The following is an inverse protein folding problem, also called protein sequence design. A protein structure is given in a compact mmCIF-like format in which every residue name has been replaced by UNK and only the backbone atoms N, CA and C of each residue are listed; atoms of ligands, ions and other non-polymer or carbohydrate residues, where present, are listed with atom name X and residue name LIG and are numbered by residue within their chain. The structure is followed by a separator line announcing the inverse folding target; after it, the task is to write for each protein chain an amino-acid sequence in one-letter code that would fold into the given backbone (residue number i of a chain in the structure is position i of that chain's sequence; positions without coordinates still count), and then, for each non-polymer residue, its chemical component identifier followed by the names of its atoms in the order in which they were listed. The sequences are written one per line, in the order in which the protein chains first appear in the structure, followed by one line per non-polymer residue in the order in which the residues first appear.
data_IF_388966539441
#
_entry.id   IF_388966539441
#
_cell.length_a   1.000
_cell.length_b   1.000
_cell.length_c   1.000
_cell.angle_alpha   90.00
_cell.angle_beta   90.00
_cell.angle_gamma   90.00
#
_symmetry.space_group_name_H-M   'P 1'
#
loop_
_entity.id
_entity.type
_entity.pdbx_description
1 polymer ?
#
# COMPACT_ATOMS: atom_id res chain seq x y z
N UNK A 1 -50.64 1.00 36.00
CA UNK A 1 -50.62 2.68 35.04
C UNK A 1 -49.87 2.58 33.79
N UNK A 2 -49.60 2.77 32.92
CA UNK A 2 -48.89 2.81 31.88
C UNK A 2 -48.28 4.28 31.45
N UNK A 3 -47.06 4.49 31.61
CA UNK A 3 -46.22 5.75 31.41
C UNK A 3 -45.76 6.33 30.24
N UNK A 4 -45.98 7.44 29.24
CA UNK A 4 -46.36 7.75 28.33
C UNK A 4 -45.03 8.01 27.75
N UNK A 5 -44.82 7.93 26.58
CA UNK A 5 -43.25 8.40 25.81
C UNK A 5 -43.82 9.34 24.91
N UNK A 6 -43.16 10.81 25.41
CA UNK A 6 -43.91 11.80 24.38
C UNK A 6 -42.48 11.98 23.38
N UNK A 7 -42.91 11.77 21.97
CA UNK A 7 -41.95 12.25 20.81
C UNK A 7 -42.24 13.74 21.12
N UNK A 8 -40.76 14.38 20.88
CA UNK A 8 -40.24 15.27 19.99
C UNK A 8 -39.82 15.31 18.53
N UNK A 9 -40.93 15.68 18.10
CA UNK A 9 -40.89 16.25 16.82
C UNK A 9 -39.91 17.21 16.25
N UNK A 10 -38.78 16.92 15.74
CA UNK A 10 -37.77 17.92 15.10
C UNK A 10 -38.21 18.36 13.67
N UNK A 11 -38.58 19.94 13.35
CA UNK A 11 -38.64 20.67 12.59
C UNK A 11 -37.52 20.62 12.11
N UNK A 12 -37.37 20.16 10.86
CA UNK A 12 -36.32 20.54 9.46
C UNK A 12 -36.29 21.80 8.58
N UNK A 13 -35.71 22.74 9.15
CA UNK A 13 -36.03 24.13 8.18
C UNK A 13 -35.28 23.80 6.81
N UNK A 14 -35.78 24.15 5.88
CA UNK A 14 -35.16 23.88 4.45
C UNK A 14 -34.76 25.21 4.30
N UNK A 15 -33.47 25.54 4.50
CA UNK A 15 -32.63 27.18 3.78
C UNK A 15 -32.87 27.45 2.09
N UNK A 16 -33.55 27.68 1.57
CA UNK A 16 -34.09 28.17 -0.08
C UNK A 16 -33.49 29.53 -0.53
N UNK A 17 -31.45 29.44 -0.98
CA UNK A 17 -31.17 30.33 -1.39
C UNK A 17 -31.32 30.33 -2.68
N UNK A 18 -31.44 31.75 -3.05
CA UNK A 18 -31.79 32.28 -4.92
C UNK A 18 -30.59 32.05 -5.55
N UNK A 19 -30.20 32.19 -6.19
CA UNK A 19 -29.66 31.83 -7.63
C UNK A 19 -29.58 33.11 -8.23
N UNK A 20 -28.58 34.43 -7.96
CA UNK A 20 -28.53 35.40 -8.84
C UNK A 20 -27.58 34.81 -9.80
N UNK A 21 -28.24 35.16 -11.08
CA UNK A 21 -27.79 35.23 -12.77
C UNK A 21 -27.18 36.58 -13.11
N UNK A 22 -26.09 36.99 -13.71
CA UNK A 22 -25.20 37.65 -13.58
C UNK A 22 -25.34 37.81 -15.08
N UNK A 23 -25.92 37.91 -16.37
CA UNK A 23 -25.33 38.36 -17.42
C UNK A 23 -24.65 39.63 -17.96
N UNK A 24 -23.42 39.06 -18.40
CA UNK A 24 -21.90 39.64 -18.56
C UNK A 24 -22.01 39.66 -20.18
N UNK A 25 -22.48 40.76 -21.13
CA UNK A 25 -22.31 40.95 -22.53
C UNK A 25 -20.92 41.42 -22.83
N UNK A 26 -20.32 40.54 -23.11
CA UNK A 26 -18.80 41.01 -23.31
C UNK A 26 -18.29 41.54 -24.90
N UNK A 27 -18.02 42.74 -25.63
CA UNK A 27 -18.01 43.06 -26.78
C UNK A 27 -17.06 42.35 -27.27
N UNK A 28 -16.96 42.49 -28.47
CA UNK A 28 -15.98 41.31 -29.53
C UNK A 28 -14.98 43.17 -29.90
N UNK A 29 -14.22 43.26 -29.16
CA UNK A 29 -12.87 43.85 -30.30
C UNK A 29 -11.76 43.57 -30.76
N UNK A 30 -12.14 43.69 -31.89
CA UNK A 30 -11.09 42.90 -33.19
C UNK A 30 -9.33 43.64 -33.27
N UNK A 31 -8.48 43.08 -33.15
CA UNK A 31 -7.01 43.31 -32.53
C UNK A 31 -6.43 43.00 -33.70
N UNK A 32 -6.41 43.59 -34.71
CA UNK A 32 -5.07 42.99 -36.20
C UNK A 32 -3.94 42.30 -35.36
N UNK A 33 -3.11 41.02 -36.02
CA UNK A 33 -2.18 40.30 -35.75
C UNK A 33 -1.09 41.28 -36.28
N UNK A 34 -0.44 41.61 -35.28
CA UNK A 34 1.63 41.81 -35.38
C UNK A 34 2.29 40.62 -34.93
N UNK A 35 2.62 39.81 -35.79
CA UNK A 35 3.16 38.63 -36.03
C UNK A 35 4.56 39.14 -35.61
N UNK A 36 5.01 39.02 -34.18
CA UNK A 36 5.93 39.08 -33.97
C UNK A 36 7.17 37.21 -33.94
N UNK A 37 7.55 37.30 -34.83
CA UNK A 37 8.92 35.62 -34.81
C UNK A 37 9.65 35.61 -33.61
N UNK A 38 9.33 35.04 -32.22
CA UNK A 38 10.22 34.93 -31.43
C UNK A 38 10.41 33.26 -31.60
N UNK A 39 12.16 33.41 -31.50
CA UNK A 39 12.26 31.91 -31.98
C UNK A 39 12.95 30.93 -30.89
N UNK A 40 12.27 31.59 -29.49
CA UNK A 40 12.64 30.97 -28.27
C UNK A 40 11.86 30.83 -27.45
N UNK A 41 10.44 30.32 -27.67
CA UNK A 41 9.48 29.14 -27.69
C UNK A 41 9.85 28.18 -27.34
N UNK A 42 10.46 27.52 -26.25
CA UNK A 42 11.14 26.22 -25.73
C UNK A 42 9.67 25.43 -25.87
N UNK A 43 9.04 25.01 -26.70
CA UNK A 43 8.15 23.97 -26.57
C UNK A 43 8.72 22.98 -25.23
N UNK A 44 8.14 23.05 -23.86
CA UNK A 44 8.22 22.51 -22.87
C UNK A 44 7.26 21.41 -22.90
N UNK A 45 6.97 20.72 -23.84
CA UNK A 45 6.41 19.28 -23.83
C UNK A 45 7.16 18.76 -22.71
N UNK A 46 7.39 18.04 -21.90
CA UNK A 46 8.00 17.17 -21.08
C UNK A 46 7.59 15.64 -21.63
N UNK A 47 8.47 15.42 -22.68
CA UNK A 47 8.73 13.94 -22.51
C UNK A 47 9.14 13.43 -21.36
N UNK A 48 8.16 12.82 -20.21
CA UNK A 48 8.55 11.88 -19.58
C UNK A 48 9.27 10.92 -19.51
N UNK A 49 10.24 10.66 -19.21
CA UNK A 49 11.27 9.75 -18.95
C UNK A 49 10.37 8.56 -19.21
N UNK A 50 10.11 7.83 -20.19
CA UNK A 50 9.67 6.01 -19.97
C UNK A 50 10.06 5.41 -18.82
N UNK A 51 11.42 5.50 -18.15
CA UNK A 51 11.73 4.55 -17.14
C UNK A 51 11.84 5.54 -15.98
N UNK A 52 10.90 6.63 -15.69
CA UNK A 52 11.02 7.24 -14.33
C UNK A 52 9.91 6.60 -13.80
N UNK A 53 10.25 6.25 -12.50
CA UNK A 53 9.15 5.62 -11.41
C UNK A 53 7.66 7.18 -11.07
N UNK A 54 6.73 6.77 -11.13
CA UNK A 54 5.27 6.64 -11.18
C UNK A 54 5.30 7.20 -9.41
N UNK A 55 4.47 7.98 -9.00
CA UNK A 55 4.39 8.06 -7.33
C UNK A 55 3.50 6.61 -6.99
N UNK A 56 4.52 6.81 -5.37
CA UNK A 56 3.34 5.52 -5.08
C UNK A 56 2.49 5.31 -4.12
N UNK A 57 1.27 4.50 -4.60
CA UNK A 57 0.00 4.61 -4.03
C UNK A 57 -0.08 3.19 -2.85
N UNK A 58 -0.44 3.42 -1.86
CA UNK A 58 -0.94 1.99 -1.43
C UNK A 58 -2.56 1.67 -1.80
N UNK A 59 -2.88 1.43 -2.44
CA UNK A 59 -4.08 1.20 -3.14
C UNK A 59 -4.78 -0.24 -3.74
N UNK A 60 -3.35 -0.86 -3.41
CA UNK A 60 -3.84 -2.77 -4.13
C UNK A 60 -3.66 -2.81 -5.72
N UNK A 61 -3.07 -1.54 -6.51
CA UNK A 61 -2.68 -1.69 -7.71
C UNK A 61 -1.20 -1.84 -7.88
N UNK A 62 -0.36 -2.72 -8.43
CA UNK A 62 0.57 -2.30 -8.54
C UNK A 62 0.57 -1.97 -10.62
N UNK A 63 0.62 -1.26 -10.60
CA UNK A 63 0.82 0.08 -12.03
C UNK A 63 2.45 -0.37 -12.46
N UNK A 64 2.35 0.12 -13.79
CA UNK A 64 3.67 0.01 -14.35
C UNK A 64 4.35 1.62 -14.02
N UNK A 65 6.01 0.94 -13.97
CA UNK A 65 7.34 1.72 -13.49
C UNK A 65 6.63 2.31 -11.78
N UNK A 66 5.79 1.88 -10.73
CA UNK A 66 5.63 1.80 -9.50
C UNK A 66 6.53 1.51 -8.69
N UNK A 67 7.39 0.12 -9.11
CA UNK A 67 8.57 -0.47 -8.70
C UNK A 67 9.83 -0.70 -9.32
N UNK A 68 10.91 -0.09 -8.99
CA UNK A 68 11.91 -0.33 -9.63
C UNK A 68 12.14 -2.09 -9.63
N UNK A 69 12.08 -2.89 -9.19
CA UNK A 69 12.52 -4.06 -8.88
C UNK A 69 11.38 -5.11 -8.50
N UNK A 70 11.56 -6.16 -9.27
CA UNK A 70 10.37 -7.08 -9.18
C UNK A 70 11.03 -8.73 -8.77
N UNK A 71 10.67 -9.52 -8.14
CA UNK A 71 11.02 -10.81 -8.30
C UNK A 71 9.61 -12.00 -7.80
N UNK A 72 9.69 -13.39 -8.75
CA UNK A 72 8.72 -14.14 -9.65
C UNK A 72 9.62 -14.88 -8.01
N UNK A 73 9.32 -14.94 -7.01
CA UNK A 73 9.41 -16.12 -6.10
C UNK A 73 9.12 -17.33 -5.79
N UNK A 74 7.67 -17.50 -6.36
CA UNK A 74 7.67 -19.22 -6.93
C UNK A 74 6.25 -18.85 -7.92
N UNK A 75 5.56 -19.73 -8.65
CA UNK A 75 4.68 -19.56 -9.79
C UNK A 75 3.31 -18.79 -9.24
N UNK A 76 3.10 -18.87 -7.75
CA UNK A 76 1.96 -17.84 -7.68
C UNK A 76 2.52 -16.98 -6.55
N UNK A 77 3.30 -16.70 -6.44
CA UNK A 77 4.04 -15.17 -5.66
C UNK A 77 4.85 -14.68 -6.24
N UNK A 78 4.91 -13.17 -6.48
CA UNK A 78 5.54 -12.14 -7.17
C UNK A 78 6.05 -11.04 -6.10
N UNK A 79 6.98 -10.59 -5.69
CA UNK A 79 7.01 -9.48 -4.83
C UNK A 79 7.69 -8.32 -5.80
N UNK A 80 7.53 -7.13 -5.52
CA UNK A 80 7.62 -5.46 -6.06
C UNK A 80 8.40 -5.14 -4.95
N UNK A 81 9.58 -4.02 -5.28
CA UNK A 81 9.99 -3.75 -4.61
C UNK A 81 10.86 -2.34 -5.19
N UNK A 82 10.85 -1.04 -4.60
CA UNK A 82 11.30 0.39 -4.76
C UNK A 82 11.90 0.52 -3.22
N UNK A 83 13.11 1.78 -3.23
CA UNK A 83 13.41 2.13 -1.91
C UNK A 83 13.50 4.18 -2.15
N UNK A 84 13.42 4.44 -1.45
CA UNK A 84 14.08 5.74 -1.07
C UNK A 84 15.12 5.97 -0.01
N UNK A 85 15.88 7.12 0.08
CA UNK A 85 17.17 7.15 1.41
C UNK A 85 16.02 6.57 2.92
N UNK A 86 15.37 6.71 3.07
CA UNK A 86 14.50 6.61 4.31
C UNK A 86 13.74 4.86 4.28
N UNK A 87 13.03 4.96 3.21
CA UNK A 87 11.68 4.00 2.92
C UNK A 87 12.24 3.08 2.11
N UNK A 88 11.37 1.71 2.30
CA UNK A 88 11.09 0.82 1.85
C UNK A 88 9.38 0.17 1.59
N UNK A 89 8.77 0.42 -0.07
CA UNK A 89 7.93 0.19 -0.66
C UNK A 89 8.05 -1.18 -0.95
N UNK A 90 6.87 -1.97 -0.87
CA UNK A 90 6.89 -3.46 -0.59
C UNK A 90 5.68 -3.57 -1.54
N UNK A 91 5.47 -4.44 -2.69
CA UNK A 91 4.02 -4.63 -3.49
C UNK A 91 4.11 -6.72 -3.33
N UNK A 92 3.42 -6.60 -3.13
CA UNK A 92 2.90 -8.70 -3.28
C UNK A 92 2.04 -9.07 -4.13
N UNK A 93 1.80 -9.91 -5.10
CA UNK A 93 0.73 -10.66 -5.97
C UNK A 93 0.87 -12.04 -5.46
N UNK A 94 0.09 -12.63 -5.26
CA UNK A 94 -0.07 -13.95 -5.26
C UNK A 94 -1.38 -14.38 -5.34
N UNK A 95 -0.83 -16.14 -5.92
CA UNK A 95 -2.76 -16.44 -6.38
C UNK A 95 -3.25 -17.16 -5.21
N UNK A 96 -4.02 -16.25 -4.08
CA UNK A 96 -4.58 -16.35 -3.03
C UNK A 96 -6.38 -15.54 -2.80
N UNK A 97 -7.05 -16.34 -2.43
CA UNK A 97 -7.86 -15.16 -1.52
C UNK A 97 -8.06 -14.96 -0.25
N UNK A 98 -7.44 -15.16 0.42
CA UNK A 98 -7.17 -14.68 1.84
C UNK A 98 -5.62 -13.97 1.51
N UNK A 99 -5.10 -14.02 3.16
CA UNK A 99 -4.18 -13.65 3.42
C UNK A 99 -2.78 -13.73 2.61
N UNK A 100 -1.80 -12.61 2.11
CA UNK A 100 -0.57 -13.30 1.57
C UNK A 100 0.46 -12.55 2.80
N UNK A 101 1.70 -12.88 3.15
CA UNK A 101 2.80 -12.49 3.88
C UNK A 101 3.68 -12.51 3.57
N UNK A 102 4.70 -11.00 3.74
CA UNK A 102 6.74 -11.47 3.71
C UNK A 102 6.79 -11.32 4.95
N UNK A 103 7.94 -11.85 5.09
CA UNK A 103 8.63 -11.55 7.04
C UNK A 103 10.11 -11.79 6.31
N UNK A 104 10.92 -10.62 6.91
CA UNK A 104 12.43 -10.57 6.94
C UNK A 104 12.80 -11.20 8.03
N UNK A 105 14.09 -11.94 7.25
CA UNK A 105 14.55 -13.18 8.42
C UNK A 105 16.11 -12.67 8.26
N UNK A 106 16.55 -13.12 9.68
CA UNK A 106 18.08 -13.23 10.19
C UNK A 106 18.25 -14.74 8.61
N UNK A 107 19.63 -13.92 8.95
CA UNK A 107 20.76 -15.29 8.26
C UNK A 107 20.92 -16.40 8.79
N UNK A 108 20.83 -16.85 10.42
CA UNK A 108 20.76 -17.45 11.01
C UNK A 108 19.36 -18.05 11.56
N UNK A 109 18.05 -17.89 11.27
CA UNK A 109 17.17 -17.87 12.03
C UNK A 109 16.51 -19.28 11.25
N UNK A 110 15.48 -20.22 11.75
CA UNK A 110 14.79 -21.47 11.77
C UNK A 110 13.54 -20.82 11.71
N UNK A 111 12.78 -21.26 10.81
CA UNK A 111 11.36 -21.17 10.41
C UNK A 111 10.98 -19.37 11.39
N UNK A 112 9.68 -19.21 12.15
CA UNK A 112 9.50 -17.87 12.28
C UNK A 112 10.74 -17.11 13.10
N UNK A 113 11.62 -17.64 13.94
CA UNK A 113 12.21 -17.20 14.86
C UNK A 113 12.91 -16.03 14.43
N UNK A 114 12.45 -14.92 14.90
CA UNK A 114 13.45 -13.67 14.75
C UNK A 114 12.93 -12.91 13.63
N UNK A 115 11.43 -13.21 13.16
CA UNK A 115 11.39 -12.97 11.42
C UNK A 115 10.18 -11.87 11.92
N UNK A 116 10.39 -10.47 10.95
CA UNK A 116 9.57 -9.70 11.13
C UNK A 116 8.92 -9.81 9.88
N UNK A 117 7.14 -9.70 10.13
CA UNK A 117 6.52 -10.02 9.33
C UNK A 117 5.29 -8.76 9.18
N UNK A 118 4.71 -8.44 7.66
CA UNK A 118 4.06 -7.82 7.16
C UNK A 118 3.26 -9.36 6.82
N UNK A 119 1.85 -9.14 7.27
CA UNK A 119 0.97 -9.93 6.31
C UNK A 119 -0.67 -9.72 6.42
N UNK A 120 -1.04 -9.55 5.41
CA UNK A 120 -2.14 -8.66 4.91
C UNK A 120 -3.03 -9.38 3.95
N UNK A 121 -4.19 -8.65 3.62
CA UNK A 121 -5.29 -8.58 2.47
C UNK A 121 -6.27 -8.29 2.73
N UNK A 122 -7.92 -8.52 2.07
CA UNK A 122 -8.87 -7.95 2.30
C UNK A 122 -9.71 -8.66 3.34
N UNK A 123 -10.22 -8.37 4.18
CA UNK A 123 -11.72 -8.94 4.73
C UNK A 123 -12.71 -8.08 4.53
N UNK A 124 -13.70 -8.66 4.18
CA UNK A 124 -15.39 -7.66 4.61
C UNK A 124 -14.97 -6.56 3.44
N UNK A 125 -14.56 -6.53 2.49
CA UNK A 125 -13.76 -5.71 1.19
C UNK A 125 -13.13 -4.80 1.88
N UNK A 126 -12.44 -5.04 2.64
CA UNK A 126 -11.47 -3.56 3.48
C UNK A 126 -10.27 -4.49 3.61
N UNK A 127 -9.03 -3.39 3.33
CA UNK A 127 -7.93 -3.76 3.05
C UNK A 127 -7.66 -3.73 4.80
N UNK A 128 -6.75 -5.14 4.99
CA UNK A 128 -5.97 -4.65 6.74
C UNK A 128 -4.45 -5.59 6.40
N UNK A 129 -3.78 -5.26 7.08
CA UNK A 129 -2.08 -5.71 7.27
C UNK A 129 -1.49 -6.03 9.11
N UNK A 130 -1.22 -6.61 9.23
CA UNK A 130 -0.57 -6.70 10.89
C UNK A 130 1.05 -6.50 10.75
N UNK A 131 1.55 -5.99 11.66
CA UNK A 131 3.21 -6.13 12.17
C UNK A 131 2.99 -7.23 12.78
N UNK A 132 3.63 -8.53 13.18
CA UNK A 132 3.96 -9.59 13.42
C UNK A 132 5.63 -9.31 13.51
N UNK A 133 5.99 -10.35 15.05
CA UNK A 133 7.03 -10.62 15.09
C UNK A 133 7.27 -11.84 15.51
N UNK A 134 8.42 -13.00 14.73
CA UNK A 134 8.78 -14.47 15.52
C UNK A 134 8.83 -14.68 16.75
N UNK A 135 7.89 -15.15 17.57
CA UNK A 135 8.85 -15.47 18.44
C UNK A 135 8.83 -17.13 19.18
N UNK A 136 8.67 -17.99 18.36
CA UNK A 136 9.21 -19.55 17.89
C UNK A 136 9.17 -19.63 16.62
N UNK A 137 10.04 -20.96 16.72
CA UNK A 137 9.84 -21.50 15.25
C UNK A 137 8.50 -21.30 14.47
N UNK A 138 7.30 -21.95 14.93
CA UNK A 138 6.35 -21.76 14.47
C UNK A 138 5.47 -20.68 14.82
N UNK A 139 5.25 -20.08 15.46
CA UNK A 139 4.76 -18.92 16.31
C UNK A 139 4.67 -17.06 15.55
N UNK A 140 3.82 -16.61 15.76
CA UNK A 140 4.41 -14.94 15.76
C UNK A 140 3.26 -14.31 17.09
N UNK A 141 3.89 -13.22 17.03
CA UNK A 141 2.08 -12.37 17.81
C UNK A 141 2.43 -10.48 17.03
N UNK A 142 1.85 -9.91 17.14
CA UNK A 142 1.73 -8.28 17.11
C UNK A 142 2.63 -8.11 17.84
N UNK A 143 3.18 -6.93 16.96
CA UNK A 143 4.54 -6.33 17.72
C UNK A 143 4.58 -5.58 19.06
N UNK A 144 2.98 -4.69 19.07
CA UNK A 144 2.57 -3.97 19.72
C UNK A 144 1.79 -4.56 21.34
N UNK A 145 1.59 -5.96 20.94
CA UNK A 145 1.41 -7.04 21.98
C UNK A 145 2.75 -7.75 22.99
N UNK A 146 4.13 -7.53 22.10
CA UNK A 146 5.14 -7.60 22.71
C UNK A 146 5.97 -6.62 23.40
N UNK A 147 5.63 -5.45 23.39
CA UNK A 147 5.68 -4.03 23.86
C UNK A 147 6.94 -3.38 22.36
N UNK A 148 6.76 -3.67 21.11
CA UNK A 148 7.01 -2.27 20.64
C UNK A 148 6.07 -1.87 19.63
N UNK A 149 6.03 -1.44 18.47
CA UNK A 149 5.01 -0.49 17.52
C UNK A 149 4.80 -1.18 16.20
N UNK A 150 3.45 -0.45 15.40
CA UNK A 150 3.68 -0.73 14.55
C UNK A 150 3.85 0.06 13.22
N UNK A 151 4.98 -0.49 12.36
CA UNK A 151 6.02 -0.16 11.46
C UNK A 151 5.52 0.40 10.32
N UNK A 152 4.23 -0.08 10.25
CA UNK A 152 3.46 0.33 8.80
C UNK A 152 3.08 1.46 8.53
N UNK A 153 3.67 2.10 7.69
CA UNK A 153 3.43 4.05 7.84
C UNK A 153 2.14 3.39 6.99
N UNK A 154 1.98 3.04 5.81
CA UNK A 154 0.71 3.18 4.59
C UNK A 154 0.68 1.69 4.30
N UNK A 155 -0.45 1.40 3.64
CA UNK A 155 -1.20 -0.13 2.76
C UNK A 155 -2.16 -0.11 2.23
N UNK A 156 -2.31 -1.01 1.55
CA UNK A 156 -3.62 -1.21 0.92
C UNK A 156 -3.69 -2.29 -0.06
N UNK A 157 -4.93 -2.87 0.17
CA UNK A 157 -4.88 -4.15 -0.69
C UNK A 157 -5.60 -4.42 -1.47
N UNK A 158 -6.06 -5.57 -2.72
CA UNK A 158 -7.36 -5.73 -2.97
C UNK A 158 -7.31 -6.94 -3.37
N UNK A 159 -8.44 -7.70 -3.51
CA UNK A 159 -8.64 -9.44 -4.48
C UNK A 159 -9.55 -9.51 -5.54
N UNK A 160 -9.27 -9.77 -6.26
CA UNK A 160 -9.46 -9.60 -7.86
C UNK A 160 -9.12 -11.23 -8.75
N UNK A 161 -9.84 -11.65 -9.00
CA UNK A 161 -9.56 -12.78 -10.19
C UNK A 161 -8.74 -13.86 -9.63
N UNK A 162 -8.82 -14.32 -8.24
CA UNK A 162 -8.27 -15.45 -7.30
C UNK A 162 -6.48 -15.03 -6.92
N UNK A 163 -6.56 -13.77 -7.19
CA UNK A 163 -5.03 -12.87 -6.67
C UNK A 163 -5.28 -11.98 -5.59
N UNK A 164 -4.76 -12.18 -4.42
CA UNK A 164 -4.71 -11.04 -3.40
C UNK A 164 -3.27 -10.29 -3.66
N UNK A 165 -3.92 -8.88 -4.05
CA UNK A 165 -2.52 -8.21 -4.01
C UNK A 165 -2.24 -7.06 -2.43
N UNK A 166 -1.11 -7.10 -1.76
CA UNK A 166 -0.89 -6.06 -0.48
C UNK A 166 0.38 -5.17 -1.15
N UNK A 167 0.10 -3.78 -0.82
CA UNK A 167 1.26 -2.93 -0.64
C UNK A 167 1.43 -2.33 0.56
N UNK A 168 2.69 -2.28 0.88
CA UNK A 168 3.11 -1.13 1.88
C UNK A 168 4.18 -0.97 2.27
N UNK A 169 4.22 0.14 3.00
CA UNK A 169 5.28 1.47 3.01
C UNK A 169 5.99 1.32 4.49
N UNK A 170 7.02 1.65 4.75
CA UNK A 170 7.84 1.43 6.06
C UNK A 170 9.57 1.64 5.82
N UNK A 171 9.28 2.14 6.98
CA UNK A 171 11.19 2.88 7.20
C UNK A 171 11.94 1.37 6.92
N UNK A 172 13.03 1.48 6.36
CA UNK A 172 14.08 0.53 6.33
C UNK A 172 15.21 0.24 7.37
N UNK A 173 14.79 0.99 8.47
CA UNK A 173 15.37 0.64 9.78
C UNK A 173 14.86 1.91 10.85
N UNK A 174 13.30 0.63 11.41
CA UNK A 174 12.75 1.78 12.45
C UNK A 174 13.59 1.80 13.63
N UNK A 175 13.96 1.08 14.46
CA UNK A 175 14.94 1.44 15.28
C UNK A 175 13.96 0.70 16.97
N UNK A 176 12.85 -0.20 16.36
CA UNK A 176 12.31 -1.09 16.75
C UNK A 176 12.57 -2.49 17.00
N UNK A 177 12.95 -3.74 18.27
CA UNK A 177 13.31 -4.41 18.34
C UNK A 177 12.90 -5.59 18.08
N UNK A 178 11.64 -5.31 17.91
CA UNK A 178 10.68 -6.72 16.74
C UNK A 178 10.71 -5.89 15.56
N UNK A 179 11.36 -5.48 15.19
CA UNK A 179 11.77 -4.99 13.63
C UNK A 179 13.39 -5.35 12.84
N UNK A 180 13.12 -5.92 11.89
CA UNK A 180 14.56 -6.50 11.02
C UNK A 180 14.71 -5.14 10.06
N UNK A 181 16.11 -4.53 10.67
CA UNK A 181 16.74 -3.52 9.00
C UNK A 181 16.66 -4.52 7.96
N UNK A 182 15.50 -3.54 6.55
CA UNK A 182 15.92 -3.89 5.96
C UNK A 182 17.29 -3.31 5.10
N UNK A 183 17.71 -3.91 4.32
CA UNK A 183 18.39 -3.48 3.40
C UNK A 183 18.85 -3.26 2.29
N UNK A 184 19.64 -2.22 1.82
CA UNK A 184 19.90 -2.23 -0.05
C UNK A 184 20.51 -3.81 -0.08
N UNK A 185 20.45 -4.29 -1.43
CA UNK A 185 21.16 -5.82 -1.53
C UNK A 185 20.31 -6.71 -0.99
N UNK A 186 21.04 -7.93 -0.59
CA UNK A 186 20.46 -9.04 -0.50
C UNK A 186 19.57 -9.22 1.05
N UNK A 187 18.42 -9.65 1.04
CA UNK A 187 17.85 -10.10 2.22
C UNK A 187 17.00 -11.47 2.31
N UNK A 188 16.82 -11.97 3.34
CA UNK A 188 16.71 -13.30 3.29
C UNK A 188 15.06 -13.27 3.84
N UNK A 189 13.94 -13.69 3.14
CA UNK A 189 12.91 -13.58 3.22
C UNK A 189 11.77 -14.91 3.50
N UNK A 190 11.14 -15.37 4.37
CA UNK A 190 9.89 -15.80 4.45
C UNK A 190 8.76 -15.95 3.17
N UNK A 191 7.78 -16.22 2.69
CA UNK A 191 6.84 -15.81 1.95
C UNK A 191 5.57 -16.94 2.10
N UNK A 192 4.63 -16.72 2.88
CA UNK A 192 3.47 -17.41 2.48
C UNK A 192 1.97 -16.84 2.12
N UNK A 193 1.40 -17.72 2.00
CA UNK A 193 -0.25 -17.10 1.42
C UNK A 193 -1.25 -18.46 2.21
N UNK A 194 -3.01 -17.49 2.13
CA UNK A 194 -3.51 -18.26 2.23
C UNK A 194 -5.26 -17.97 1.69
N UNK A 195 -5.66 -19.09 1.38
CA UNK A 195 -7.44 -18.71 0.72
C UNK A 195 -8.76 -18.42 1.90
N UNK A 196 -7.60 -18.04 3.09
CA UNK A 196 -8.54 -17.73 4.23
C UNK A 196 -7.79 -16.32 4.69
N UNK A 197 -8.81 -15.56 5.58
CA UNK A 197 -8.42 -14.55 6.12
C UNK A 197 -7.99 -14.55 7.55
N UNK A 198 -6.81 -13.40 8.26
CA UNK A 198 -6.37 -13.36 8.84
C UNK A 198 -5.32 -14.12 9.40
N UNK A 199 -4.50 -14.04 10.25
CA UNK A 199 -3.12 -14.12 10.53
C UNK A 199 -3.09 -15.47 11.35
N UNK A 200 -4.28 -16.29 11.80
CA UNK A 200 -4.68 -17.20 12.63
C UNK A 200 -5.16 -18.37 11.79
N UNK A 201 -5.13 -18.37 10.48
CA UNK A 201 -5.24 -18.91 9.55
C UNK A 201 -4.02 -19.82 8.92
N UNK A 202 -4.22 -21.11 9.00
CA UNK A 202 -2.96 -21.70 7.99
C UNK A 202 -2.73 -21.44 6.28
N UNK A 203 -1.56 -21.24 6.03
CA UNK A 203 -1.10 -20.79 4.88
C UNK A 203 -0.87 -22.58 4.36
N UNK A 204 -1.52 -22.23 3.25
CA UNK A 204 -1.65 -23.23 2.00
C UNK A 204 -0.49 -23.33 1.13
N UNK A 205 0.76 -21.87 1.13
CA UNK A 205 1.54 -22.12 0.63
C UNK A 205 2.99 -21.20 1.42
N UNK A 206 4.13 -22.20 1.08
CA UNK A 206 5.00 -20.64 2.08
C UNK A 206 6.41 -21.36 1.49
N UNK A 207 7.40 -20.42 1.88
CA UNK A 207 9.05 -20.94 1.31
C UNK A 207 9.90 -19.82 2.00
N UNK A 208 10.83 -19.88 1.40
CA UNK A 208 12.39 -19.00 1.81
C UNK A 208 12.89 -18.52 0.41
N UNK A 209 12.95 -17.22 0.26
CA UNK A 209 13.85 -16.64 -0.52
C UNK A 209 14.46 -15.99 -0.35
N UNK A 210 15.93 -15.34 -1.21
CA UNK A 210 16.90 -14.67 -0.91
C UNK A 210 16.30 -12.87 -2.16
N UNK A 211 16.04 -11.95 -1.60
CA UNK A 211 15.77 -10.94 -2.76
C UNK A 211 16.78 -10.13 -2.93
N UNK A 212 16.70 -9.15 -3.74
CA UNK A 212 17.13 -7.86 -3.67
C UNK A 212 16.98 -6.51 -3.37
N UNK A 213 16.71 -5.69 -2.38
CA UNK A 213 16.05 -4.66 -2.67
C UNK A 213 16.82 -3.61 -3.28
N UNK A 214 16.47 -2.90 -4.26
CA UNK A 214 17.63 -1.62 -4.76
C UNK A 214 17.87 -0.50 -3.95
#
# INVERSE_FOLDING_TARGET
MPTSKKYIAALLTILILPALLFSSCAAIAEMTSDQTDNPDAVDNTQISDPDSLVEWQADGVITTNEYSNSANISANFTLFSRTDDQYVYIGIKAKASGWISIGFQPVSAKGHTGADFALGGVSSGQAYIYDLWGISKDEHSLDTKLGGTNSILAYGATESGGYTILEFKRLLSTGDSYDQNIVHGSNNILWAYSDEDGFAAMHIAEGTAKINIP
#
